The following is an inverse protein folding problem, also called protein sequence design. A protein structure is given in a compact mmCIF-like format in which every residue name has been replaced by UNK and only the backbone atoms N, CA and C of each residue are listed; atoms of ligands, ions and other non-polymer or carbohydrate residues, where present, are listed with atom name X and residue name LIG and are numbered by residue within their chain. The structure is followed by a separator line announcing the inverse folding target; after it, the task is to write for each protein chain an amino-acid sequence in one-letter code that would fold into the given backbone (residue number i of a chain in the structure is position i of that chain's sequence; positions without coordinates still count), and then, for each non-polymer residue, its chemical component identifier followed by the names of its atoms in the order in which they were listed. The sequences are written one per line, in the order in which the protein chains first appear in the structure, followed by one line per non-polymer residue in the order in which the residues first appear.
data_IF_408322746657
#
_entry.id   IF_408322746657
#
_cell.length_a   1.000
_cell.length_b   1.000
_cell.length_c   1.000
_cell.angle_alpha   90.00
_cell.angle_beta   90.00
_cell.angle_gamma   90.00
#
_symmetry.space_group_name_H-M   'P 1'
#
loop_
_entity.id
_entity.type
_entity.pdbx_description
1 polymer ?
#
# COMPACT_ATOMS: atom_id res chain seq x y z
N UNK A 1 -21.27 -10.58 -15.30
CA UNK A 1 -20.73 -10.83 -14.63
C UNK A 1 -19.88 -11.96 -15.26
N UNK A 2 -18.75 -11.37 -15.19
CA UNK A 2 -17.62 -12.18 -16.02
C UNK A 2 -16.24 -13.10 -14.30
N UNK A 3 -16.48 -14.06 -14.27
CA UNK A 3 -15.99 -14.57 -13.33
C UNK A 3 -14.33 -15.16 -13.64
N UNK A 4 -13.57 -14.31 -13.60
CA UNK A 4 -12.12 -14.53 -13.70
C UNK A 4 -11.84 -15.49 -13.10
N UNK A 5 -11.55 -16.99 -13.48
CA UNK A 5 -10.99 -18.17 -12.95
C UNK A 5 -9.90 -18.40 -12.54
N UNK A 6 -8.95 -18.09 -11.93
CA UNK A 6 -7.42 -17.95 -11.50
C UNK A 6 -6.84 -19.37 -11.20
N UNK A 7 -6.69 -19.88 -12.15
CA UNK A 7 -5.89 -21.57 -12.04
C UNK A 7 -4.76 -21.27 -11.25
N UNK A 8 -4.54 -21.61 -10.04
CA UNK A 8 -3.31 -21.71 -9.48
C UNK A 8 -2.67 -22.96 -9.46
N UNK A 9 -1.63 -23.01 -10.63
CA UNK A 9 -1.08 -24.42 -10.94
C UNK A 9 0.67 -24.35 -9.84
N UNK A 10 0.21 -22.91 -8.70
CA UNK A 10 1.48 -23.52 -7.73
C UNK A 10 0.89 -23.18 -6.41
N UNK A 11 1.59 -23.46 -5.35
CA UNK A 11 1.36 -23.56 -4.02
C UNK A 11 2.31 -22.10 -3.90
N UNK A 12 0.85 -21.46 -3.60
CA UNK A 12 1.02 -20.30 -2.49
C UNK A 12 1.51 -19.89 -1.16
N UNK A 13 2.46 -20.05 -0.52
CA UNK A 13 2.70 -19.60 1.01
C UNK A 13 2.95 -17.98 1.22
N UNK A 14 2.46 -17.63 2.26
CA UNK A 14 2.62 -16.49 2.89
C UNK A 14 3.36 -16.27 3.70
N UNK A 15 4.40 -16.26 3.68
CA UNK A 15 6.14 -15.99 5.00
C UNK A 15 5.76 -14.83 5.78
N UNK A 16 5.33 -13.82 5.52
CA UNK A 16 5.51 -12.74 6.85
C UNK A 16 3.82 -11.62 6.69
N UNK A 17 3.37 -11.26 7.20
CA UNK A 17 2.14 -10.41 7.44
C UNK A 17 2.11 -9.20 8.63
N UNK A 18 3.25 -8.30 8.33
CA UNK A 18 2.97 -6.57 8.94
C UNK A 18 2.05 -5.95 8.63
N UNK A 19 1.71 -5.24 9.49
CA UNK A 19 0.52 -3.93 9.64
C UNK A 19 1.17 -2.51 9.51
N UNK A 20 0.68 -1.92 9.36
CA UNK A 20 1.02 -0.46 9.90
C UNK A 20 0.80 -0.17 11.10
N UNK A 21 1.17 1.19 11.75
CA UNK A 21 0.10 1.96 12.53
C UNK A 21 -0.91 2.29 12.25
N UNK A 22 -2.17 2.01 12.65
CA UNK A 22 -3.43 2.63 12.56
C UNK A 22 -4.03 3.75 13.57
N UNK A 23 -4.09 4.94 13.15
CA UNK A 23 -3.90 6.23 13.54
C UNK A 23 -5.61 6.24 13.90
N UNK A 24 -6.14 7.00 14.85
CA UNK A 24 -7.83 7.67 14.85
C UNK A 24 -7.78 8.43 13.47
N UNK A 25 -9.09 8.22 12.33
CA UNK A 25 -9.26 9.67 11.71
C UNK A 25 -9.88 10.86 12.01
N UNK A 26 -9.03 11.19 13.33
CA UNK A 26 -10.16 12.90 13.68
C UNK A 26 -8.82 13.76 13.70
N UNK A 27 -9.71 15.29 13.62
CA UNK A 27 -8.53 15.85 13.49
C UNK A 27 -7.00 16.01 14.66
N UNK A 28 -7.64 15.32 16.02
CA UNK A 28 -6.26 15.35 16.85
C UNK A 28 -5.67 13.96 17.02
N UNK A 29 -6.05 12.94 15.58
CA UNK A 29 -5.43 11.69 15.48
C UNK A 29 -4.30 11.84 15.46
N UNK A 30 -3.43 10.78 16.22
CA UNK A 30 -1.97 10.41 15.73
C UNK A 30 -1.32 10.37 14.47
N UNK A 31 -1.93 9.77 13.61
CA UNK A 31 -1.76 9.52 12.00
C UNK A 31 -2.42 10.74 11.35
N UNK A 32 -2.94 11.55 11.64
CA UNK A 32 -3.67 12.57 10.81
C UNK A 32 -2.77 13.49 9.90
N UNK A 33 -1.84 14.03 10.48
CA UNK A 33 -1.22 14.93 9.57
C UNK A 33 0.09 14.13 8.47
N UNK A 34 -0.34 12.86 8.94
CA UNK A 34 0.93 11.87 8.07
C UNK A 34 0.18 11.26 7.25
N UNK A 35 1.44 11.50 5.90
CA UNK A 35 0.72 11.00 4.45
C UNK A 35 1.08 9.50 4.05
N UNK A 36 -0.60 9.21 3.66
CA UNK A 36 -0.52 7.42 3.36
C UNK A 36 0.82 6.93 3.05
N UNK A 37 1.39 7.31 2.08
CA UNK A 37 2.72 7.02 1.44
C UNK A 37 3.88 6.61 2.21
N UNK A 38 3.91 7.66 3.83
CA UNK A 38 4.95 7.74 4.91
C UNK A 38 4.71 6.09 5.97
N UNK A 39 3.20 5.98 5.70
CA UNK A 39 2.79 4.42 5.94
C UNK A 39 3.54 3.56 5.27
N UNK A 40 3.36 3.60 3.96
CA UNK A 40 4.40 2.04 2.93
C UNK A 40 5.38 2.26 3.19
N UNK A 41 6.37 3.71 2.98
CA UNK A 41 7.51 3.62 3.37
C UNK A 41 8.44 2.73 4.68
N UNK A 42 7.37 3.37 5.78
CA UNK A 42 7.70 2.95 7.04
C UNK A 42 7.46 1.30 6.83
N UNK A 43 6.42 0.61 6.39
CA UNK A 43 6.43 -0.66 6.25
C UNK A 43 7.39 -1.73 5.36
N UNK A 44 8.06 -0.65 4.42
CA UNK A 44 8.66 -1.01 3.52
C UNK A 44 10.47 -1.41 4.26
N UNK A 45 10.09 -0.17 5.02
CA UNK A 45 11.23 -0.66 5.87
C UNK A 45 11.75 -1.50 6.74
N UNK A 46 10.61 -1.48 7.33
CA UNK A 46 10.26 -2.79 8.80
C UNK A 46 10.17 -4.26 8.03
N UNK A 47 10.08 -4.41 6.48
CA UNK A 47 10.52 -5.71 6.16
C UNK A 47 12.42 -5.82 6.10
N UNK A 48 12.66 -4.72 5.56
CA UNK A 48 14.29 -4.76 5.28
C UNK A 48 14.72 -4.78 6.44
N UNK A 49 14.46 -4.28 7.53
CA UNK A 49 14.89 -4.48 8.98
C UNK A 49 14.74 -5.77 9.52
N UNK A 50 13.77 -6.46 8.99
CA UNK A 50 13.48 -8.04 10.00
C UNK A 50 14.37 -8.72 8.93
N UNK A 51 14.57 -8.71 7.22
CA UNK A 51 14.95 -9.82 6.37
C UNK A 51 16.38 -8.91 5.84
N UNK A 52 17.52 -8.61 6.75
CA UNK A 52 18.92 -7.70 6.38
C UNK A 52 19.22 -8.37 5.20
N UNK A 53 19.32 -10.06 4.58
CA UNK A 53 19.65 -10.94 3.83
C UNK A 53 18.43 -11.14 2.40
N UNK A 54 17.61 -10.18 2.42
CA UNK A 54 16.33 -9.79 1.67
C UNK A 54 16.42 -9.39 0.10
N UNK A 55 16.95 -10.31 -0.84
CA UNK A 55 17.57 -10.09 -2.25
C UNK A 55 16.16 -9.24 -2.92
N UNK A 56 16.53 -7.87 -3.18
CA UNK A 56 15.29 -6.86 -3.78
C UNK A 56 14.99 -7.56 -4.66
N UNK A 57 15.90 -7.75 -5.61
CA UNK A 57 15.75 -8.06 -7.56
C UNK A 57 14.67 -9.66 -8.07
N UNK A 58 14.96 -9.86 -6.74
CA UNK A 58 13.69 -11.62 -6.53
C UNK A 58 11.99 -11.21 -6.32
N UNK A 59 12.18 -9.71 -5.97
CA UNK A 59 10.65 -9.26 -5.94
C UNK A 59 10.15 -9.00 -7.09
N UNK A 60 9.19 -9.37 -7.76
CA UNK A 60 8.58 -9.72 -9.10
C UNK A 60 7.74 -8.52 -8.97
N UNK A 61 6.66 -8.43 -7.98
CA UNK A 61 5.64 -7.02 -7.84
C UNK A 61 5.61 -6.02 -6.27
N UNK A 62 4.60 -5.30 -6.45
CA UNK A 62 4.14 -4.91 -4.90
C UNK A 62 2.87 -4.29 -5.39
N UNK A 63 1.76 -4.72 -4.81
CA UNK A 63 0.61 -4.50 -5.14
C UNK A 63 0.13 -3.76 -3.69
N UNK A 64 -0.44 -2.24 -3.65
CA UNK A 64 -0.93 -1.38 -2.77
C UNK A 64 -2.21 -0.87 -3.05
N UNK A 65 -3.38 -1.32 -1.93
CA UNK A 65 -4.27 -0.79 -1.80
C UNK A 65 -4.53 0.51 -1.78
N UNK A 66 -4.77 1.53 -1.82
CA UNK A 66 -4.76 2.75 -1.47
C UNK A 66 -6.79 3.31 -1.59
N UNK A 67 -7.19 3.63 -0.60
CA UNK A 67 -8.73 3.84 -0.69
C UNK A 67 -8.59 5.44 -0.63
N UNK A 68 -7.14 6.38 -0.33
CA UNK A 68 -7.73 7.97 -0.45
C UNK A 68 -7.32 8.36 -1.91
N UNK A 69 -7.01 7.38 -2.56
CA UNK A 69 -6.88 8.51 -4.23
C UNK A 69 -7.98 8.44 -5.26
N UNK A 70 -8.99 7.98 -4.59
CA UNK A 70 -10.52 7.70 -5.06
C UNK A 70 -10.87 9.66 -5.30
N UNK A 71 -10.40 10.08 -4.71
CA UNK A 71 -11.33 11.89 -4.21
C UNK A 71 -10.15 12.70 -4.30
N UNK A 72 -9.85 12.50 -5.52
CA UNK A 72 -8.37 13.77 -5.76
C UNK A 72 -8.13 13.98 -7.01
N UNK A 73 -8.82 13.14 -7.58
CA UNK A 73 -8.25 13.30 -9.38
C UNK A 73 -9.14 13.72 -10.40
N UNK A 74 -9.99 14.54 -9.90
CA UNK A 74 -10.94 15.40 -10.88
C UNK A 74 -11.69 16.62 -10.33
N UNK A 75 -10.52 17.85 -10.28
CA UNK A 75 -11.13 18.89 -10.75
C UNK A 75 -9.73 19.92 -10.22
N UNK A 76 -9.22 19.90 -11.61
CA UNK A 76 -8.35 20.56 -11.73
C UNK A 76 -8.33 20.92 -13.81
N UNK A 77 -9.55 21.15 -14.46
CA UNK A 77 -9.84 21.81 -15.23
C UNK A 77 -9.97 23.71 -14.58
N UNK A 78 -8.99 24.38 -14.88
CA UNK A 78 -8.73 25.33 -14.71
C UNK A 78 -10.03 26.15 -15.69
N UNK A 79 -10.68 27.27 -15.78
CA UNK A 79 -11.63 27.75 -16.71
C UNK A 79 -10.70 28.71 -17.22
N UNK A 80 -10.41 28.32 -18.88
CA UNK A 80 -9.75 29.15 -19.62
C UNK A 80 -10.92 29.54 -20.60
N UNK A 81 -11.21 30.87 -20.10
CA UNK A 81 -12.04 31.85 -21.29
C UNK A 81 -12.88 31.27 -22.50
#
# INVERSE_FOLDING_TARGET
MTSVTIQLGGEAFIYEAIRTPRGKGKKDGSLHEVRPVSLLVGLIDEIRNRFPGLDEERISGLIVVSPQLATRAQTSCEPQL
#
